data_IF_423015740492
#
_entry.id   IF_423015740492
#
_cell.length_a   1.000
_cell.length_b   1.000
_cell.length_c   1.000
_cell.angle_alpha   90.00
_cell.angle_beta   90.00
_cell.angle_gamma   90.00
#
_symmetry.space_group_name_H-M   'P 1'
#
loop_
_entity.id
_entity.type
_entity.pdbx_description
1 polymer ?
#
# COMPACT_ATOMS: atom_id res chain seq x y z
N UNK A 1 -0.13 -9.03 13.30
CA UNK A 1 -0.63 -7.73 12.93
C UNK A 1 -1.13 -6.86 12.66
N UNK A 2 -2.06 -7.94 11.66
CA UNK A 2 -3.79 -7.38 11.88
C UNK A 2 -4.65 -6.86 12.91
N UNK A 3 -4.67 -7.37 13.71
CA UNK A 3 -5.39 -7.20 14.79
C UNK A 3 -4.91 -6.23 15.66
N UNK A 4 -3.80 -5.72 15.69
CA UNK A 4 -3.11 -4.11 16.54
C UNK A 4 -3.12 -3.54 15.26
N UNK A 5 -2.52 -3.21 14.01
CA UNK A 5 -2.51 -2.37 12.78
C UNK A 5 -4.48 -1.76 12.54
N UNK A 6 -4.90 -2.73 12.58
CA UNK A 6 -6.09 -2.65 12.44
C UNK A 6 -6.97 -1.04 12.87
N UNK A 7 -7.19 -1.31 14.10
CA UNK A 7 -7.31 -0.34 14.95
C UNK A 7 -6.63 1.00 15.06
N UNK A 8 -5.77 1.11 15.34
CA UNK A 8 -4.99 2.00 15.41
C UNK A 8 -5.12 2.45 13.72
N UNK A 9 -4.38 2.16 12.91
CA UNK A 9 -4.76 2.74 11.56
C UNK A 9 -6.06 2.89 11.12
N UNK A 10 -7.16 2.61 11.65
CA UNK A 10 -8.75 3.38 12.03
C UNK A 10 -8.97 4.43 12.71
N UNK A 11 -8.42 4.43 13.85
CA UNK A 11 -8.01 5.75 14.96
C UNK A 11 -7.11 6.84 14.09
N UNK A 12 -5.83 6.67 13.16
CA UNK A 12 -5.19 7.68 12.54
C UNK A 12 -6.22 8.24 11.56
N UNK A 13 -6.86 7.31 10.71
CA UNK A 13 -7.95 7.85 9.66
C UNK A 13 -8.69 8.45 9.96
N UNK A 14 -9.77 8.23 11.22
CA UNK A 14 -10.76 8.80 11.98
C UNK A 14 -10.08 10.04 12.64
N UNK A 15 -8.92 10.25 12.77
CA UNK A 15 -8.24 11.84 13.53
C UNK A 15 -7.92 12.24 12.43
N UNK A 16 -7.21 12.16 11.30
CA UNK A 16 -6.93 12.78 9.99
C UNK A 16 -8.17 13.13 9.37
N UNK A 17 -9.62 12.61 9.56
CA UNK A 17 -10.40 12.68 8.17
C UNK A 17 -10.22 12.92 7.01
N UNK A 18 -8.39 12.14 6.41
CA UNK A 18 -8.41 12.17 5.28
C UNK A 18 -7.61 10.85 4.80
N UNK A 19 -8.55 10.25 4.22
CA UNK A 19 -7.37 8.89 3.83
C UNK A 19 -6.46 8.72 3.44
N UNK A 20 -6.42 9.37 2.24
CA UNK A 20 -5.31 9.94 1.15
C UNK A 20 -3.81 9.97 2.26
N UNK A 21 -3.63 11.02 3.37
CA UNK A 21 -2.94 11.15 4.19
C UNK A 21 -2.25 10.11 4.46
N UNK A 22 -3.20 8.81 5.07
CA UNK A 22 -2.52 7.63 5.60
C UNK A 22 -1.83 7.09 4.94
N UNK A 23 -2.28 6.74 4.07
CA UNK A 23 -2.30 6.09 2.79
C UNK A 23 -0.79 6.37 1.98
N UNK A 24 -0.26 7.90 1.64
CA UNK A 24 0.72 8.57 1.25
C UNK A 24 1.57 8.67 2.24
N UNK A 25 1.80 8.47 3.26
CA UNK A 25 2.62 8.39 4.59
C UNK A 25 3.13 7.08 4.90
N UNK A 26 1.83 6.08 4.77
CA UNK A 26 2.61 4.50 5.00
C UNK A 26 2.96 3.58 3.51
N UNK A 27 2.19 4.22 2.39
CA UNK A 27 3.32 3.71 1.23
C UNK A 27 4.67 4.57 0.94
N UNK A 28 4.48 5.46 1.14
CA UNK A 28 6.05 6.60 1.47
C UNK A 28 6.72 5.70 2.52
N UNK A 29 6.58 5.55 3.93
CA UNK A 29 7.45 4.63 4.82
C UNK A 29 7.92 3.43 3.81
N UNK A 30 7.14 2.81 3.56
CA UNK A 30 7.33 1.15 2.92
C UNK A 30 8.41 1.17 2.41
N UNK A 31 7.75 2.46 0.99
CA UNK A 31 8.67 2.64 0.14
C UNK A 31 10.64 3.05 0.84
N UNK A 32 10.50 3.45 1.69
CA UNK A 32 12.24 4.33 2.23
C UNK A 32 12.23 3.29 2.94
N UNK A 33 11.64 1.95 3.55
CA UNK A 33 12.12 1.04 4.32
C UNK A 33 12.52 -0.23 3.52
N UNK A 34 12.18 -0.11 2.32
CA UNK A 34 12.70 -1.26 1.39
C UNK A 34 13.55 -0.52 0.89
N UNK A 35 13.93 0.70 0.12
CA UNK A 35 15.25 0.80 -0.49
C UNK A 35 16.41 0.77 1.15
N UNK A 36 16.14 1.17 2.42
CA UNK A 36 17.16 0.68 3.14
C UNK A 36 17.44 -0.63 3.28
N UNK A 37 16.39 -1.32 3.73
CA UNK A 37 16.88 -3.07 3.01
C UNK A 37 17.48 -3.79 2.16
N UNK A 38 17.37 -2.91 0.76
CA UNK A 38 17.91 -3.16 -0.70
C UNK A 38 19.48 -2.32 -0.53
N UNK A 39 19.64 -1.11 0.47
CA UNK A 39 21.27 -0.57 0.65
C UNK A 39 22.17 -1.56 1.77
N UNK A 40 21.03 -1.80 2.60
CA UNK A 40 22.06 -2.64 4.00
C UNK A 40 22.76 -4.01 3.16
N UNK A 41 24.46 -4.06 3.81
CA UNK A 41 25.36 -5.04 3.71
C UNK A 41 24.43 -6.34 4.47
N UNK A 42 24.74 -7.46 3.54
CA UNK A 42 23.68 -8.43 3.74
C UNK A 42 24.98 -9.63 4.95
N UNK A 43 25.01 -8.48 6.07
CA UNK A 43 25.78 -9.28 6.84
C UNK A 43 25.80 -10.07 8.00
N UNK A 44 25.83 -11.07 8.74
CA UNK A 44 25.22 -11.48 9.97
C UNK A 44 25.30 -10.53 10.96
N UNK A 45 26.25 -9.67 11.47
CA UNK A 45 26.49 -8.61 12.20
C UNK A 45 24.93 -7.88 12.43
N UNK A 46 24.34 -7.32 11.06
CA UNK A 46 23.47 -6.56 10.90
C UNK A 46 22.19 -7.38 10.79
N UNK A 47 22.19 -8.72 10.80
CA UNK A 47 20.82 -9.39 11.21
C UNK A 47 19.71 -8.84 12.16
N UNK A 48 20.19 -8.25 13.19
CA UNK A 48 18.99 -7.52 13.73
C UNK A 48 18.63 -6.33 13.51
N UNK A 49 19.14 -5.65 12.61
CA UNK A 49 18.87 -4.79 12.12
C UNK A 49 17.83 -4.85 10.50
N UNK A 50 18.14 -6.02 9.97
CA UNK A 50 17.22 -5.98 8.78
C UNK A 50 15.90 -6.12 9.22
N UNK A 51 15.72 -7.65 10.56
CA UNK A 51 14.44 -7.80 11.10
C UNK A 51 13.88 -7.25 11.55
N UNK A 52 14.44 -5.54 12.57
CA UNK A 52 13.56 -4.40 12.69
C UNK A 52 13.37 -3.81 11.57
N UNK A 53 13.80 -3.92 10.57
CA UNK A 53 13.30 -3.15 9.53
C UNK A 53 12.11 -3.87 8.81
N UNK A 54 12.73 -4.78 8.64
CA UNK A 54 11.61 -6.10 8.03
C UNK A 54 9.76 -5.74 8.75
N UNK A 55 9.77 -6.02 10.20
CA UNK A 55 8.96 -5.42 10.95
C UNK A 55 8.29 -4.33 11.18
N UNK A 56 8.91 -3.21 10.55
CA UNK A 56 8.77 -2.00 10.31
C UNK A 56 7.65 -1.74 8.61
N UNK A 57 8.38 -2.62 7.30
CA UNK A 57 8.03 -2.39 6.48
C UNK A 57 6.07 -2.87 6.75
N UNK A 58 6.48 -4.26 6.84
CA UNK A 58 5.47 -5.03 7.35
C UNK A 58 3.97 -4.59 8.40
N UNK A 59 4.37 -3.84 9.34
CA UNK A 59 3.51 -2.62 10.17
C UNK A 59 2.95 -1.33 8.88
N UNK A 60 3.89 -1.25 8.22
CA UNK A 60 3.30 0.22 7.26
C UNK A 60 2.14 -0.43 6.47
N UNK A 61 3.03 -1.60 5.85
CA UNK A 61 1.90 -2.31 4.47
C UNK A 61 0.31 -2.76 5.44
N UNK A 62 0.39 -3.18 6.70
CA UNK A 62 -0.91 -3.19 7.27
C UNK A 62 -1.34 -2.08 7.91
N UNK A 63 -1.29 -1.07 7.79
CA UNK A 63 -1.54 0.43 7.57
C UNK A 63 -1.98 0.46 6.91
N UNK A 64 -1.46 0.46 5.49
CA UNK A 64 -2.05 0.70 3.93
C UNK A 64 -3.57 -0.30 3.68
N UNK A 65 -3.24 -1.43 4.29
CA UNK A 65 -4.59 -2.10 4.14
C UNK A 65 -6.06 -1.47 4.87
N UNK A 66 -5.79 -0.96 5.75
CA UNK A 66 -6.99 -0.15 6.38
C UNK A 66 -7.81 0.81 5.63
N UNK A 67 -6.32 1.31 4.57
CA UNK A 67 -6.94 2.43 3.62
C UNK A 67 -7.91 2.38 2.37
N UNK A 68 -7.46 1.01 2.12
CA UNK A 68 -7.94 0.29 0.55
C UNK A 68 -9.73 0.68 0.14
N UNK A 69 -10.17 0.32 1.15
CA UNK A 69 -11.66 1.07 1.32
C UNK A 69 -12.44 1.89 1.86
N UNK A 70 -11.65 3.04 2.18
CA UNK A 70 -11.96 4.12 3.20
C UNK A 70 -11.92 4.99 1.79
N UNK A 71 -11.68 5.04 0.31
CA UNK A 71 -12.02 5.93 -0.57
C UNK A 71 -13.47 6.23 -1.01
N UNK A 72 -13.99 4.20 -1.24
CA UNK A 72 -15.16 4.54 -1.34
C UNK A 72 -16.22 4.32 -0.79
N UNK A 73 -16.16 4.84 0.77
CA UNK A 73 -16.51 5.46 1.70
C UNK A 73 -16.59 7.14 1.10
N UNK A 74 -15.20 7.79 1.37
CA UNK A 74 -15.36 9.33 0.93
C UNK A 74 -16.03 9.57 -0.10
N UNK A 75 -15.76 8.61 -1.08
CA UNK A 75 -16.27 9.00 -2.88
C UNK A 75 -17.92 9.68 -2.90
N UNK A 76 -18.95 9.04 -1.92
CA UNK A 76 -19.94 9.52 -2.14
C UNK A 76 -20.57 8.98 -2.80
N UNK A 77 -20.01 7.57 -3.25
CA UNK A 77 -20.72 6.60 -5.15
C UNK A 77 -22.31 6.27 -4.16
N UNK A 78 -23.14 6.26 -5.10
CA UNK A 78 -24.63 5.79 -5.14
C UNK A 78 -24.08 4.64 -3.92
N UNK A 79 -24.79 4.34 -3.66
CA UNK A 79 -25.22 2.96 -2.68
C UNK A 79 -25.38 1.66 -3.80
N UNK A 80 -26.45 1.67 -4.65
CA UNK A 80 -26.59 0.65 -5.62
C UNK A 80 -24.68 0.33 -6.65
N UNK A 81 -24.11 1.06 -6.68
CA UNK A 81 -23.06 0.85 -7.65
C UNK A 81 -21.49 0.19 -6.53
N UNK A 82 -21.59 0.52 -4.73
CA UNK A 82 -20.60 0.34 -4.41
C UNK A 82 -20.15 -0.84 -3.76
N UNK A 83 -20.92 -1.92 -4.48
CA UNK A 83 -20.68 -2.99 -3.89
C UNK A 83 -20.07 -3.86 -5.36
N UNK A 84 -20.90 -3.17 -6.30
CA UNK A 84 -20.02 -3.64 -7.18
C UNK A 84 -18.68 -3.59 -7.83
N UNK A 85 -18.58 -2.14 -7.64
CA UNK A 85 -17.19 -1.43 -7.63
C UNK A 85 -16.40 -1.82 -6.70
N UNK A 86 -16.53 -2.48 -5.55
CA UNK A 86 -15.72 -2.79 -4.81
C UNK A 86 -15.37 -4.40 -5.00
N UNK A 87 -16.47 -5.51 -5.17
CA UNK A 87 -15.95 -6.39 -6.03
C UNK A 87 -15.41 -6.40 -7.07
N UNK A 88 -15.34 -5.91 -8.39
CA UNK A 88 -14.55 -5.67 -9.24
C UNK A 88 -12.79 -5.23 -8.66
N UNK A 89 -13.01 -4.45 -7.76
CA UNK A 89 -11.37 -3.98 -7.33
C UNK A 89 -11.05 -4.74 -6.56
N UNK A 90 -11.63 -5.61 -5.87
CA UNK A 90 -11.42 -6.75 -4.88
C UNK A 90 -10.70 -8.12 -5.55
N UNK A 91 -11.58 -8.49 -6.64
CA UNK A 91 -11.30 -9.27 -7.66
C UNK A 91 -9.92 -9.44 -8.54
N UNK A 92 -9.58 -8.23 -8.62
CA UNK A 92 -8.11 -7.77 -9.35
C UNK A 92 -7.12 -7.71 -8.42
N UNK A 93 -7.32 -6.81 -7.66
CA UNK A 93 -6.73 -6.74 -5.96
C UNK A 93 -6.58 -7.89 -5.76
N UNK A 94 -6.92 -9.07 -5.55
CA UNK A 94 -6.65 -10.14 -4.70
C UNK A 94 -6.13 -11.31 -5.68
N UNK A 95 -6.43 -11.16 -7.19
CA UNK A 95 -6.13 -12.38 -8.20
C UNK A 95 -4.41 -12.10 -7.81
N UNK A 96 -3.47 -11.50 -7.29
CA UNK A 96 -2.21 -11.21 -7.51
C UNK A 96 -1.52 -12.27 -6.44
N UNK A 97 -2.43 -12.73 -5.76
CA UNK A 97 -1.64 -13.38 -4.51
C UNK A 97 -1.52 -14.49 -4.89
N UNK A 98 -2.61 -15.34 -6.00
CA UNK A 98 -2.62 -16.58 -6.61
C UNK A 98 -1.25 -17.20 -7.36
N UNK A 99 -0.91 -15.67 -7.98
CA UNK A 99 0.77 -16.02 -8.69
C UNK A 99 1.74 -15.96 -8.04
N UNK A 100 2.10 -14.73 -6.95
CA UNK A 100 3.10 -14.37 -6.20
C UNK A 100 3.96 -14.89 -5.69
N UNK A 101 3.17 -15.96 -5.27
CA UNK A 101 4.30 -16.75 -4.26
C UNK A 101 5.24 -17.85 -5.46
N UNK A 102 4.16 -18.09 -6.16
CA UNK A 102 5.14 -18.80 -7.57
C UNK A 102 6.33 -17.72 -8.01
N UNK A 103 6.21 -15.93 -8.33
CA UNK A 103 6.88 -15.41 -9.13
C UNK A 103 8.29 -15.45 -7.84
N UNK A 104 7.79 -15.12 -6.18
CA UNK A 104 9.16 -14.79 -5.63
C UNK A 104 9.93 -16.72 -5.23
N UNK A 105 9.22 -17.15 -5.40
CA UNK A 105 9.68 -18.99 -5.25
C UNK A 105 10.88 -18.91 -6.54
N UNK A 106 10.55 -18.53 -8.06
CA UNK A 106 11.16 -18.48 -9.03
C UNK A 106 12.64 -17.14 -9.40
N UNK A 107 12.07 -16.66 -8.46
CA UNK A 107 13.37 -15.65 -8.50
C UNK A 107 14.35 -16.30 -7.47
N UNK A 108 13.86 -16.41 -6.27
CA UNK A 108 15.24 -17.11 -5.07
C UNK A 108 15.79 -18.49 -5.74
N UNK A 109 14.77 -19.20 -6.67
CA UNK A 109 15.48 -20.64 -7.26
C UNK A 109 16.80 -20.05 -7.86
N UNK A 110 16.21 -19.01 -9.14
CA UNK A 110 17.51 -18.66 -10.33
C UNK A 110 18.19 -17.66 -9.63
N UNK A 111 18.01 -17.01 -9.06
CA UNK A 111 19.15 -16.07 -8.46
C UNK A 111 20.21 -15.71 -7.67
N UNK A 112 19.37 -17.11 -6.64
CA UNK A 112 20.44 -17.56 -5.43
C UNK A 112 19.66 -16.02 -4.16
N UNK A 113 20.25 -16.50 -2.76
CA UNK A 113 19.63 -15.96 -1.79
C UNK A 113 19.44 -14.67 -2.16
N UNK A 114 21.22 -13.69 -1.94
CA UNK A 114 21.34 -12.68 -1.93
C UNK A 114 20.89 -11.81 -3.33
N UNK A 115 20.77 -12.00 -4.28
CA UNK A 115 20.14 -11.28 -5.67
C UNK A 115 18.38 -11.36 -5.98
N UNK A 116 17.66 -12.64 -5.31
CA UNK A 116 16.77 -12.97 -5.53
C UNK A 116 15.93 -12.23 -4.20
N UNK A 117 16.52 -12.18 -2.89
CA UNK A 117 15.50 -11.42 -2.07
C UNK A 117 15.57 -9.64 -2.32
N UNK A 118 16.49 -9.04 -3.23
CA UNK A 118 16.91 -7.66 -3.48
C UNK A 118 15.70 -7.93 -4.81
N UNK A 119 15.60 -8.41 -5.66
CA UNK A 119 14.66 -8.35 -6.65
C UNK A 119 13.10 -8.39 -5.76
N UNK A 120 13.31 -9.22 -4.90
CA UNK A 120 11.46 -9.26 -4.54
C UNK A 120 11.02 -8.06 -3.49
N UNK A 121 12.49 -7.27 -2.75
CA UNK A 121 12.41 -6.03 -1.88
C UNK A 121 12.27 -4.66 -3.69
N UNK A 122 12.57 -4.82 -4.43
CA UNK A 122 12.73 -4.14 -5.76
C UNK A 122 11.24 -3.94 -6.38
N UNK A 123 10.54 -5.26 -6.46
CA UNK A 123 8.90 -5.49 -7.03
C UNK A 123 7.68 -4.95 -5.78
N UNK A 124 8.35 -4.99 -4.59
CA UNK A 124 7.73 -4.53 -3.33
C UNK A 124 8.13 -2.59 -3.43
N UNK A 125 9.23 -2.11 -3.85
CA UNK A 125 9.33 -0.60 -3.70
C UNK A 125 8.12 -0.46 -5.49
N UNK A 126 8.34 -1.00 -6.32
CA UNK A 126 7.64 -0.63 -7.43
C UNK A 126 6.11 -0.26 -7.04
N UNK A 127 5.53 -1.74 -6.58
CA UNK A 127 4.36 -1.77 -6.05
C UNK A 127 4.20 -0.25 -4.81
N UNK A 128 5.26 -0.06 -4.26
CA UNK A 128 4.88 1.27 -2.94
C UNK A 128 4.74 2.25 -3.96
N UNK A 129 5.45 2.43 -4.70
CA UNK A 129 5.24 3.58 -6.59
C UNK A 129 4.28 4.11 -6.93
N UNK A 130 3.46 2.63 -7.37
CA UNK A 130 2.30 2.77 -7.76
C UNK A 130 1.20 2.89 -6.93
N UNK A 131 0.93 2.80 -5.44
CA UNK A 131 0.30 3.06 -4.42
C UNK A 131 0.12 4.77 -4.17
N UNK A 132 1.67 4.90 -4.09
CA UNK A 132 1.38 6.56 -4.14
C UNK A 132 1.47 7.37 -5.17
N UNK A 133 1.72 6.72 -6.45
CA UNK A 133 0.71 7.37 -7.83
C UNK A 133 -0.92 7.49 -8.25
N UNK A 134 -1.50 6.24 -7.52
CA UNK A 134 -2.63 6.09 -7.64
C UNK A 134 -3.49 6.71 -6.47
N UNK A 135 -2.97 7.10 -5.45
CA UNK A 135 -3.62 8.01 -4.15
C UNK A 135 -3.20 9.22 -4.44
N UNK A 136 -2.13 9.66 -5.43
CA UNK A 136 -2.10 11.23 -5.64
C UNK A 136 -3.05 11.34 -6.75
N UNK A 137 -3.29 10.56 -8.11
CA UNK A 137 -4.36 10.63 -9.13
C UNK A 137 -5.39 10.89 -8.29
N UNK A 138 -6.30 9.65 -7.85
CA UNK A 138 -7.07 9.84 -6.78
C UNK A 138 -7.41 11.33 -5.88
N UNK A 139 -6.67 11.29 -5.51
CA UNK A 139 -6.54 12.55 -5.02
C UNK A 139 -6.89 13.61 -5.50
N UNK A 140 -6.87 13.60 -6.56
CA UNK A 140 -6.64 15.21 -8.14
C UNK A 140 -8.11 14.80 -8.80
N UNK A 141 -8.16 13.70 -8.25
CA UNK A 141 -9.99 13.60 -8.96
C UNK A 141 -11.00 14.25 -8.22
N UNK A 142 -11.02 13.54 -6.36
CA UNK A 142 -11.32 13.97 -5.73
C UNK A 142 -11.82 15.33 -5.71
N UNK A 143 -10.61 16.70 -5.93
CA UNK A 143 -10.15 17.64 -5.64
C UNK A 143 -11.22 18.47 -7.14
N UNK A 144 -11.24 17.84 -8.13
CA UNK A 144 -12.03 17.97 -9.69
C UNK A 144 -13.50 17.88 -9.20
N UNK A 145 -13.41 16.66 -9.10
CA UNK A 145 -15.53 16.26 -8.49
C UNK A 145 -16.30 17.03 -7.36
N UNK A 146 -15.22 17.97 -6.42
CA UNK A 146 -15.43 18.87 -5.75
C UNK A 146 -15.05 20.09 -5.89
N UNK A 147 -14.79 20.74 -7.08
CA UNK A 147 -14.55 21.86 -7.71
C UNK A 147 -15.97 21.92 -8.78
N UNK A 148 -16.47 21.23 -9.41
CA UNK A 148 -17.35 21.30 -10.49
C UNK A 148 -18.58 21.05 -9.32
N UNK A 149 -18.74 20.44 -8.11
CA UNK A 149 -19.80 20.98 -7.23
C UNK A 149 -19.95 22.38 -6.72
N UNK A 150 -18.90 23.02 -6.69
CA UNK A 150 -18.73 24.00 -6.34
C UNK A 150 -19.36 25.47 -7.07
N UNK A 151 -19.27 24.90 -8.54
CA UNK A 151 -19.68 26.09 -9.30
C UNK A 151 -21.25 25.50 -9.41
N UNK A 152 -22.36 26.52 -9.16
CA UNK A 152 -23.67 26.35 -9.33
C UNK A 152 -23.81 25.96 -10.65
N UNK A 153 -24.99 25.09 -10.95
CA UNK A 153 -25.45 24.93 -12.02
C UNK A 153 -25.84 25.97 -12.83
N UNK A 154 -25.24 26.26 -13.71
CA UNK A 154 -25.99 27.31 -14.82
C UNK A 154 -27.67 27.02 -15.24
#
# INVERSE_FOLDING_TARGET
MNLVMGPIGGAIIDKQGKSKNVALVASTAVLIFTIVVILLPKEPSLFKALLVVAVLITGFAYLNSTTVYTPFSEAKIPVSYVGTAIGIASAMGYSTDAWLFNVCGHMLDKYGDIAGYTFIFTMEAFGAVVMIVCTLLLAREYKKINAEKAEPQK
#
